data_IF_678011377250
#
_entry.id   IF_678011377250
#
_cell.length_a   1.000
_cell.length_b   1.000
_cell.length_c   1.000
_cell.angle_alpha   90.00
_cell.angle_beta   90.00
_cell.angle_gamma   90.00
#
_symmetry.space_group_name_H-M   'P 1'
#
loop_
_entity.id
_entity.type
_entity.pdbx_description
1 polymer ?
#
# COMPACT_ATOMS: atom_id res chain seq x y z
N UNK A 1 34.94 16.02 1.55
CA UNK A 1 34.36 16.73 1.46
C UNK A 1 32.83 16.07 2.20
N UNK A 2 33.56 16.28 3.57
CA UNK A 2 32.94 15.62 4.50
C UNK A 2 33.37 16.81 5.70
N UNK A 3 33.75 17.41 5.88
CA UNK A 3 33.95 18.22 6.70
C UNK A 3 33.47 19.55 7.02
N UNK A 4 32.58 19.98 5.79
CA UNK A 4 32.04 21.52 5.82
C UNK A 4 30.56 21.55 6.33
N UNK A 5 29.48 20.20 6.68
CA UNK A 5 28.48 20.47 7.18
C UNK A 5 28.58 20.32 8.91
N UNK A 6 29.32 20.80 9.73
CA UNK A 6 29.84 20.77 11.18
C UNK A 6 29.86 21.68 11.43
N UNK A 7 29.70 23.15 11.15
CA UNK A 7 30.13 24.63 11.27
C UNK A 7 28.90 24.79 12.41
N UNK A 8 29.05 24.08 13.36
CA UNK A 8 28.41 24.81 15.08
C UNK A 8 29.58 24.93 15.87
N UNK A 9 30.16 26.15 15.87
CA UNK A 9 31.01 25.94 16.67
C UNK A 9 30.92 26.22 18.45
N UNK A 10 29.53 25.42 19.05
CA UNK A 10 29.58 24.99 20.03
C UNK A 10 29.89 23.11 20.28
N UNK A 11 31.25 23.18 20.77
CA UNK A 11 31.83 21.50 21.39
C UNK A 11 30.14 21.13 22.22
N UNK A 12 30.47 20.26 21.24
CA UNK A 12 28.80 18.75 21.67
C UNK A 12 29.18 18.48 22.83
N UNK A 13 28.00 19.03 24.13
CA UNK A 13 28.68 18.13 25.40
C UNK A 13 28.89 16.26 25.25
N UNK A 14 29.90 15.76 25.94
CA UNK A 14 30.41 14.33 25.25
C UNK A 14 28.45 13.36 25.78
N UNK A 15 27.51 13.40 26.51
CA UNK A 15 26.33 12.78 27.06
C UNK A 15 25.44 13.42 25.54
N UNK A 16 25.80 14.40 25.18
CA UNK A 16 25.04 14.24 23.46
C UNK A 16 25.56 13.91 22.48
N UNK A 17 26.59 13.74 22.15
CA UNK A 17 27.27 12.88 20.96
C UNK A 17 26.48 11.51 20.43
N UNK A 18 26.39 10.52 21.41
CA UNK A 18 25.44 10.02 21.20
C UNK A 18 24.11 9.77 20.12
N UNK A 19 23.68 11.33 20.74
CA UNK A 19 21.62 11.42 19.87
C UNK A 19 21.79 12.43 19.13
N UNK A 20 23.38 12.99 18.96
CA UNK A 20 23.40 13.27 17.35
C UNK A 20 24.04 12.68 16.43
N UNK A 21 24.71 11.81 16.76
CA UNK A 21 25.31 10.56 15.69
C UNK A 21 23.99 9.52 15.46
N UNK A 22 23.36 9.27 16.21
CA UNK A 22 21.88 8.99 16.00
C UNK A 22 20.85 9.61 15.24
N UNK A 23 20.97 10.79 15.50
CA UNK A 23 20.14 11.84 14.60
C UNK A 23 20.57 12.00 13.40
N UNK A 24 22.09 11.77 12.83
CA UNK A 24 22.71 12.03 11.58
C UNK A 24 22.74 11.01 10.99
N UNK A 25 22.78 9.44 11.58
CA UNK A 25 22.57 8.26 10.64
C UNK A 25 20.79 8.19 10.88
N UNK A 26 19.84 8.64 10.83
CA UNK A 26 18.31 8.94 10.95
C UNK A 26 18.25 9.46 9.84
N UNK A 27 18.99 10.66 9.15
CA UNK A 27 18.85 11.50 8.35
C UNK A 27 19.20 10.81 7.03
N UNK A 28 20.19 10.18 7.31
CA UNK A 28 20.73 9.65 5.85
C UNK A 28 19.87 8.44 5.08
N UNK A 29 19.55 7.63 6.53
CA UNK A 29 18.78 6.89 6.34
C UNK A 29 17.58 6.79 5.79
N UNK A 30 16.60 7.96 6.19
CA UNK A 30 15.73 8.45 5.62
C UNK A 30 15.49 9.22 4.19
N UNK A 31 16.86 9.76 3.85
CA UNK A 31 16.83 10.44 3.03
C UNK A 31 17.06 9.53 1.80
N UNK A 32 17.61 8.24 1.87
CA UNK A 32 17.62 7.49 1.24
C UNK A 32 16.32 6.86 0.91
N UNK A 33 15.66 6.34 1.72
CA UNK A 33 14.47 5.66 1.94
C UNK A 33 13.06 6.77 0.66
N UNK A 34 13.16 7.89 1.34
CA UNK A 34 12.37 8.71 0.89
C UNK A 34 12.94 9.45 -0.57
N UNK A 35 14.23 9.42 -0.88
CA UNK A 35 14.57 9.56 -2.20
C UNK A 35 14.50 8.69 -3.38
N UNK A 36 14.26 6.97 -2.97
CA UNK A 36 13.93 5.94 -3.88
C UNK A 36 12.83 5.29 -3.65
N UNK A 37 11.73 6.14 -3.44
CA UNK A 37 10.14 4.82 -3.69
C UNK A 37 9.97 4.29 -4.89
N UNK A 38 9.61 3.25 -4.34
CA UNK A 38 9.33 2.86 -5.96
C UNK A 38 8.29 1.83 -5.92
N UNK A 39 6.97 2.62 -6.52
CA UNK A 39 5.80 2.43 -6.48
C UNK A 39 4.90 0.94 -6.94
N UNK A 40 4.30 0.38 -6.54
CA UNK A 40 3.63 -0.73 -7.40
C UNK A 40 2.67 -0.46 -8.36
N UNK A 41 2.78 -0.65 -9.26
CA UNK A 41 1.86 -0.81 -10.62
C UNK A 41 0.61 -1.95 -10.26
N UNK A 42 -0.33 -0.99 -9.49
CA UNK A 42 -1.58 -1.54 -9.01
C UNK A 42 -2.50 -0.52 -9.15
N UNK A 43 -3.35 -0.95 -10.31
CA UNK A 43 -4.74 -0.28 -10.43
C UNK A 43 -6.43 -0.94 -10.76
N UNK A 44 -7.14 -0.29 -9.96
CA UNK A 44 -8.35 -0.80 -9.95
C UNK A 44 -9.43 -0.52 -11.05
N UNK A 45 -9.46 0.90 -10.93
CA UNK A 45 -10.66 1.72 -11.60
C UNK A 45 -10.32 3.14 -12.48
N UNK A 46 -10.36 4.03 -11.89
CA UNK A 46 -10.36 5.19 -12.78
C UNK A 46 -9.16 6.36 -12.23
N UNK A 47 -8.84 5.96 -10.98
CA UNK A 47 -7.71 6.36 -10.37
C UNK A 47 -6.55 5.94 -10.86
N UNK A 48 -6.49 4.72 -11.30
CA UNK A 48 -5.44 4.02 -12.02
C UNK A 48 -5.04 4.77 -13.36
N UNK A 49 -5.77 5.29 -14.25
CA UNK A 49 -5.89 6.09 -15.70
C UNK A 49 -4.84 7.54 -15.08
N UNK A 50 -5.49 8.47 -14.08
CA UNK A 50 -4.54 9.40 -13.67
C UNK A 50 -3.28 9.04 -13.02
N UNK A 51 -3.47 7.73 -12.12
CA UNK A 51 -1.77 7.21 -11.60
C UNK A 51 -0.90 7.61 -12.55
N UNK A 52 -1.22 6.65 -14.16
CA UNK A 52 -0.32 6.82 -15.67
C UNK A 52 -0.29 7.75 -15.93
N UNK A 53 -1.71 9.11 -16.10
CA UNK A 53 -0.84 10.30 -16.49
C UNK A 53 -0.12 10.79 -15.65
N UNK A 54 -0.46 11.07 -14.38
CA UNK A 54 0.83 11.59 -13.23
C UNK A 54 2.51 10.49 -13.73
N UNK A 55 2.61 9.22 -13.80
CA UNK A 55 4.06 8.86 -14.65
C UNK A 55 4.08 9.94 -15.50
N UNK A 56 3.22 10.03 -16.52
CA UNK A 56 3.90 10.49 -18.08
C UNK A 56 4.51 11.54 -17.98
N UNK A 57 4.71 12.33 -18.90
CA UNK A 57 6.07 13.18 -19.18
C UNK A 57 5.56 14.70 -18.74
N UNK A 58 3.85 14.99 -18.52
CA UNK A 58 3.66 16.14 -17.54
C UNK A 58 4.03 16.70 -16.40
N UNK A 59 4.03 15.40 -15.74
CA UNK A 59 4.04 15.36 -14.47
C UNK A 59 5.47 14.53 -13.84
N UNK A 60 5.53 13.61 -14.31
CA UNK A 60 7.05 13.16 -14.11
C UNK A 60 7.20 12.57 -12.29
N UNK A 61 6.99 11.55 -12.48
CA UNK A 61 7.18 11.16 -11.10
C UNK A 61 9.03 10.62 -10.74
N UNK A 62 9.59 10.55 -11.90
CA UNK A 62 11.41 10.28 -12.03
C UNK A 62 11.69 11.28 -11.16
N UNK A 63 11.29 12.30 -11.07
CA UNK A 63 11.86 14.33 -10.29
C UNK A 63 12.14 13.11 -9.05
N UNK A 64 11.27 12.31 -8.37
CA UNK A 64 10.89 12.12 -7.09
C UNK A 64 11.42 10.70 -6.14
N UNK A 65 12.23 10.41 -7.27
CA UNK A 65 12.85 8.99 -7.53
C UNK A 65 12.07 7.80 -7.86
N UNK A 66 10.34 8.20 -8.04
CA UNK A 66 9.55 7.15 -8.98
C UNK A 66 9.63 6.57 -9.76
N UNK A 67 10.56 6.66 -10.01
CA UNK A 67 10.84 6.59 -12.06
C UNK A 67 10.32 4.60 -11.98
N UNK A 68 10.31 3.84 -11.17
CA UNK A 68 10.37 3.00 -11.93
C UNK A 68 8.59 2.24 -10.97
N UNK A 69 7.61 2.17 -11.90
CA UNK A 69 5.88 1.75 -11.07
C UNK A 69 6.91 0.16 -11.82
N UNK A 70 6.97 -0.62 -10.65
CA UNK A 70 7.09 -2.03 -10.64
C UNK A 70 5.53 -2.80 -10.37
N UNK A 71 5.80 -3.84 -11.43
CA UNK A 71 4.54 -4.68 -11.43
C UNK A 71 4.86 -5.31 -10.43
N UNK A 72 6.17 -6.45 -9.76
CA UNK A 72 5.74 -7.33 -8.77
C UNK A 72 6.09 -6.91 -7.69
N UNK A 73 5.26 -7.07 -6.48
CA UNK A 73 5.02 -6.44 -5.37
C UNK A 73 6.53 -6.91 -3.87
N UNK A 74 7.21 -7.82 -4.59
CA UNK A 74 8.66 -7.89 -4.13
C UNK A 74 9.80 -6.76 -4.21
N UNK A 75 9.80 -5.99 -5.38
CA UNK A 75 10.51 -5.13 -5.51
C UNK A 75 9.75 -3.98 -5.28
N UNK A 76 8.60 -3.31 -5.01
CA UNK A 76 8.07 -2.50 -4.86
C UNK A 76 7.37 -1.98 -2.97
N UNK A 77 8.13 -0.90 -2.39
CA UNK A 77 7.84 -0.33 -1.16
C UNK A 77 7.24 0.12 -0.42
N UNK A 78 5.83 1.15 -1.83
CA UNK A 78 5.08 1.50 -1.95
C UNK A 78 3.79 0.86 -2.37
N UNK A 79 2.86 0.64 -1.95
CA UNK A 79 1.61 0.53 -2.67
C UNK A 79 0.59 1.66 -2.66
N UNK A 80 -0.23 2.07 -4.10
CA UNK A 80 -0.82 3.13 -4.39
C UNK A 80 -2.12 1.80 -4.67
N UNK A 81 -3.16 2.51 -3.71
CA UNK A 81 -4.26 1.71 -3.44
C UNK A 81 -5.68 2.56 -5.00
N UNK A 82 -5.55 2.65 -6.13
CA UNK A 82 -5.97 3.83 -6.97
C UNK A 82 -6.98 3.12 -7.70
N UNK A 83 -8.47 3.19 -6.84
CA UNK A 83 -10.03 3.31 -6.98
C UNK A 83 -10.36 2.19 -6.48
N UNK A 84 -11.47 1.68 -7.07
CA UNK A 84 -12.74 1.11 -5.81
C UNK A 84 -12.35 0.04 -5.95
N UNK A 85 -12.38 -0.68 -4.10
CA UNK A 85 -12.05 -2.02 -3.74
C UNK A 85 -13.52 -2.74 -3.33
N UNK A 86 -13.15 -3.80 -4.06
CA UNK A 86 -14.24 -4.67 -4.23
C UNK A 86 -13.69 -5.99 -3.72
N UNK A 87 -15.14 -6.56 -2.84
CA UNK A 87 -15.38 -7.88 -1.61
C UNK A 87 -13.99 -9.00 -2.40
N UNK A 88 -14.43 -8.98 -3.44
CA UNK A 88 -13.75 -10.25 -4.40
C UNK A 88 -11.80 -9.49 -4.45
N UNK A 89 -11.51 -8.20 -4.43
CA UNK A 89 -10.44 -8.24 -4.69
C UNK A 89 -9.43 -7.84 -3.54
N UNK A 90 -9.72 -7.48 -2.46
CA UNK A 90 -9.28 -7.32 -0.88
C UNK A 90 -8.47 -9.01 -0.66
N UNK A 91 -8.98 -9.67 -0.96
CA UNK A 91 -8.10 -11.16 -0.51
C UNK A 91 -6.85 -10.84 -1.32
N UNK A 92 -6.73 -10.79 -2.46
CA UNK A 92 -5.90 -10.24 -3.36
C UNK A 92 -4.75 -9.35 -3.16
N UNK A 93 -5.50 -7.84 -2.71
CA UNK A 93 -4.97 -6.74 -2.03
C UNK A 93 -3.76 -7.37 -0.69
N UNK A 94 -5.05 -7.31 -0.20
CA UNK A 94 -4.24 -8.27 1.62
C UNK A 94 -2.68 -9.03 1.23
N UNK A 95 -3.10 -9.97 0.46
CA UNK A 95 -1.96 -10.95 -0.17
C UNK A 95 -0.74 -10.33 -1.08
N UNK A 96 -1.11 -9.45 -1.71
CA UNK A 96 0.29 -8.56 -2.81
C UNK A 96 0.88 -7.57 -1.05
N UNK A 97 0.23 -7.05 -0.27
CA UNK A 97 0.80 -5.95 0.80
C UNK A 97 1.78 -7.42 1.44
N UNK A 98 1.18 -8.11 1.55
CA UNK A 98 1.80 -9.10 2.87
C UNK A 98 3.67 -9.80 1.99
N UNK A 99 3.50 -9.94 0.99
CA UNK A 99 4.59 -10.31 -0.21
C UNK A 99 5.33 -8.85 -0.59
N UNK A 100 5.33 -7.83 -0.28
CA UNK A 100 6.24 -6.64 0.04
C UNK A 100 7.11 -6.85 0.89
N UNK A 101 8.16 -6.51 0.56
CA UNK A 101 9.17 -6.53 1.65
C UNK A 101 8.93 -5.47 2.71
N UNK A 102 9.81 -5.38 3.96
CA UNK A 102 9.83 -4.19 4.86
C UNK A 102 10.90 -3.55 4.02
N UNK A 103 11.08 -2.63 4.56
CA UNK A 103 10.00 -1.50 4.67
C UNK A 103 9.04 -1.42 3.86
N UNK A 104 7.53 -1.01 3.96
CA UNK A 104 6.50 -0.91 3.34
C UNK A 104 5.16 0.40 3.24
N UNK A 105 4.81 1.32 2.44
CA UNK A 105 3.59 1.51 2.57
C UNK A 105 2.59 1.88 1.40
N UNK A 106 1.50 2.32 2.53
CA UNK A 106 0.26 1.97 1.51
C UNK A 106 -0.70 3.89 1.66
N UNK A 107 -0.60 4.18 0.15
CA UNK A 107 -1.27 5.05 0.08
C UNK A 107 -2.86 5.62 -0.81
N UNK A 108 -3.70 5.35 -0.48
CA UNK A 108 -5.08 5.22 -0.69
C UNK A 108 -5.68 6.30 -1.19
N UNK A 109 -5.51 6.39 -3.09
CA UNK A 109 -5.94 6.86 -3.74
C UNK A 109 -7.65 7.47 -4.13
N UNK A 110 -7.92 8.40 -3.84
CA UNK A 110 -9.50 8.87 -4.26
C UNK A 110 -10.69 8.26 -3.33
N UNK A 111 -11.12 8.48 -3.71
CA UNK A 111 -12.68 8.63 -2.57
C UNK A 111 -12.96 6.91 -2.44
N UNK A 112 -13.12 6.45 -3.55
CA UNK A 112 -13.31 4.95 -3.16
C UNK A 112 -12.34 4.09 -2.69
N UNK A 113 -10.75 4.27 -2.75
CA UNK A 113 -9.86 3.49 -1.59
C UNK A 113 -10.08 3.95 -0.37
N UNK A 114 -10.54 5.56 0.25
CA UNK A 114 -10.76 6.16 0.76
C UNK A 114 -11.60 5.89 2.48
N UNK A 115 -12.77 5.32 1.34
CA UNK A 115 -14.40 5.34 2.47
C UNK A 115 -15.37 4.58 0.87
N UNK A 116 -15.14 3.89 -0.39
CA UNK A 116 -16.22 3.34 -0.73
C UNK A 116 -16.84 4.48 -1.57
N UNK A 117 -16.19 6.00 -1.06
CA UNK A 117 -17.02 6.48 -2.39
C UNK A 117 -18.30 6.93 -2.70
N UNK A 118 -18.38 7.31 -4.24
CA UNK A 118 -19.94 6.81 -4.64
C UNK A 118 -20.71 5.64 -4.57
N UNK A 119 -19.67 4.30 -4.54
CA UNK A 119 -20.01 2.88 -4.23
C UNK A 119 -20.45 2.05 -2.94
N UNK A 120 -20.20 3.20 -1.95
CA UNK A 120 -19.80 2.73 -0.27
C UNK A 120 -21.32 2.04 -0.08
N UNK A 121 -22.35 2.22 -0.88
CA UNK A 121 -23.56 1.54 -0.83
C UNK A 121 -23.88 0.37 -1.46
N UNK A 122 -22.90 0.23 -2.30
CA UNK A 122 -22.67 -1.30 -2.96
C UNK A 122 -22.64 -2.40 -2.61
N UNK A 123 -23.46 -3.60 -2.72
CA UNK A 123 -23.28 -4.55 -1.95
C UNK A 123 -22.09 -5.54 -2.44
N UNK A 124 -21.07 -4.87 -3.36
CA UNK A 124 -19.85 -5.89 -3.57
C UNK A 124 -18.95 -4.67 -3.14
N UNK A 125 -19.02 -3.24 -2.83
CA UNK A 125 -17.45 -2.62 -2.50
C UNK A 125 -17.37 -2.50 -1.40
N UNK A 126 -15.96 -2.74 -0.43
CA UNK A 126 -15.75 -2.45 0.69
C UNK A 126 -15.84 -0.59 1.08
N UNK A 127 -16.15 0.10 2.35
CA UNK A 127 -16.25 1.50 2.75
C UNK A 127 -14.98 1.70 2.98
N UNK A 128 -13.48 1.22 2.37
CA UNK A 128 -12.71 1.44 2.74
C UNK A 128 -11.39 0.26 2.88
N UNK A 129 -10.17 0.49 2.37
CA UNK A 129 -9.32 -0.28 2.50
C UNK A 129 -8.39 -0.16 3.46
N UNK A 130 -8.39 0.78 4.44
CA UNK A 130 -8.01 0.69 5.65
C UNK A 130 -8.68 -0.10 6.67
N UNK A 131 -9.53 -0.73 6.85
CA UNK A 131 -10.02 -1.74 7.24
C UNK A 131 -9.95 -3.00 7.38
N UNK A 132 -8.75 -3.22 6.24
CA UNK A 132 -7.95 -4.60 5.96
C UNK A 132 -6.51 -4.40 5.68
N UNK A 133 -5.81 -3.18 5.63
CA UNK A 133 -4.85 -2.57 5.37
C UNK A 133 -4.11 -1.62 6.03
N UNK A 134 -3.37 -1.32 6.70
CA UNK A 134 -2.71 -0.10 7.05
C UNK A 134 -2.35 1.32 5.99
N UNK A 135 -3.04 2.00 6.14
CA UNK A 135 -3.04 3.00 5.15
C UNK A 135 -2.32 4.69 5.83
N UNK A 136 -0.97 4.54 5.05
CA UNK A 136 -0.48 5.59 5.20
C UNK A 136 -1.12 6.71 5.30
N UNK A 137 -1.19 7.29 4.37
CA UNK A 137 -1.32 8.97 3.40
C UNK A 137 -2.75 8.70 2.60
N UNK A 138 -3.77 9.46 2.69
CA UNK A 138 -5.15 9.57 1.99
C UNK A 138 -5.17 10.71 1.25
N UNK A 139 -5.82 10.31 -0.03
CA UNK A 139 -5.69 11.50 -1.24
C UNK A 139 -6.86 11.43 -1.89
N UNK A 140 -7.91 12.83 -1.02
CA UNK A 140 -9.36 12.64 -1.44
C UNK A 140 -9.01 13.15 -3.06
N UNK A 141 -10.36 12.96 -3.98
CA UNK A 141 -11.03 12.68 -5.23
C UNK A 141 -11.31 11.76 -6.21
N UNK A 142 -11.83 12.55 -7.14
CA UNK A 142 -12.53 11.10 -7.81
C UNK A 142 -13.03 11.66 -9.51
N UNK A 143 -12.01 10.86 -10.00
CA UNK A 143 -10.43 10.71 -9.57
C UNK A 143 -9.21 11.91 -8.84
N UNK A 144 -8.30 11.73 -7.92
CA UNK A 144 -8.02 12.73 -7.31
C UNK A 144 -6.80 13.61 -8.62
N UNK A 145 -6.31 15.13 -8.67
CA UNK A 145 -5.64 16.00 -9.73
C UNK A 145 -5.04 15.19 -9.56
N UNK A 146 -3.56 14.79 -10.59
CA UNK A 146 -2.12 14.73 -10.73
C UNK A 146 -0.84 14.98 -9.73
N UNK A 147 -1.92 16.46 -9.48
CA UNK A 147 -1.01 17.16 -8.64
C UNK A 147 -1.62 17.01 -7.05
N UNK A 148 -2.70 16.97 -6.86
CA UNK A 148 -3.17 16.32 -5.84
C UNK A 148 -2.48 14.92 -5.12
N UNK A 149 -2.60 13.69 -6.10
CA UNK A 149 -1.26 12.75 -6.21
C UNK A 149 0.19 13.08 -5.67
N UNK A 150 0.86 13.99 -6.58
CA UNK A 150 1.97 14.13 -6.67
C UNK A 150 2.21 14.94 -4.73
N UNK A 151 0.77 15.77 -4.41
CA UNK A 151 1.04 16.47 -2.88
C UNK A 151 0.68 15.35 -1.67
N UNK A 152 0.24 14.35 -2.64
CA UNK A 152 0.15 13.43 -1.73
C UNK A 152 1.83 12.40 -1.16
N UNK A 153 2.21 11.63 -2.78
CA UNK A 153 3.35 11.91 -2.24
C UNK A 153 4.65 12.34 -1.29
N UNK A 154 4.84 13.37 -1.88
CA UNK A 154 5.09 14.53 -1.02
C UNK A 154 5.09 14.25 0.46
N UNK A 155 3.77 14.69 1.20
CA UNK A 155 2.91 13.95 2.22
C UNK A 155 3.87 12.58 2.38
N UNK A 156 4.09 11.65 1.94
CA UNK A 156 4.84 10.43 2.19
C UNK A 156 6.22 10.66 2.38
N UNK A 157 6.51 11.47 1.76
CA UNK A 157 8.03 11.27 2.06
C UNK A 157 8.47 12.33 2.90
N UNK A 158 7.55 13.36 3.55
CA UNK A 158 7.51 14.07 4.73
C UNK A 158 7.50 13.18 6.04
N UNK A 159 6.23 11.94 6.07
CA UNK A 159 6.27 11.00 6.83
C UNK A 159 7.52 10.37 7.60
N UNK A 160 7.95 9.79 5.80
CA UNK A 160 9.41 8.86 6.18
C UNK A 160 10.42 10.11 6.44
N UNK A 161 10.78 11.52 6.05
CA UNK A 161 11.32 11.96 6.83
C UNK A 161 11.39 12.34 8.51
N UNK A 162 10.06 11.74 9.08
CA UNK A 162 10.13 11.92 10.44
C UNK A 162 9.81 10.61 11.38
N UNK A 163 10.35 9.30 10.76
CA UNK A 163 10.75 8.49 11.15
C UNK A 163 12.18 8.73 11.93
N UNK A 164 12.35 7.56 13.44
CA UNK A 164 13.44 7.35 13.48
C UNK A 164 13.89 5.53 13.60
N UNK A 165 15.06 5.25 13.26
CA UNK A 165 15.56 3.42 13.07
C UNK A 165 15.06 2.61 14.52
N UNK A 166 15.21 3.76 15.72
CA UNK A 166 15.03 2.74 17.04
C UNK A 166 13.33 2.61 17.00
N UNK A 167 12.24 3.11 16.35
CA UNK A 167 11.14 3.37 16.42
C UNK A 167 10.22 2.56 15.68
N UNK A 168 10.87 2.38 14.48
CA UNK A 168 10.09 1.41 13.02
C UNK A 168 10.02 0.29 13.64
N UNK A 169 8.60 -0.42 13.02
CA UNK A 169 8.45 -1.85 13.34
C UNK A 169 8.67 -2.87 12.60
N UNK A 170 9.56 -2.51 11.34
CA UNK A 170 10.52 -3.65 11.31
C UNK A 170 12.37 -3.73 11.64
N UNK A 171 12.45 -2.63 12.52
CA UNK A 171 13.86 -3.34 13.61
C UNK A 171 13.29 -3.69 14.71
N UNK A 172 11.97 -4.10 14.98
CA UNK A 172 11.63 -4.32 16.59
C UNK A 172 12.26 -6.17 16.41
N UNK A 173 12.04 -6.48 17.22
CA UNK A 173 12.94 -7.95 17.96
C UNK A 173 11.38 -9.24 17.92
N UNK A 174 10.35 -8.37 17.86
CA UNK A 174 8.84 -8.99 18.10
C UNK A 174 8.46 -9.48 16.29
N UNK A 175 8.28 -10.94 16.26
CA UNK A 175 7.92 -10.77 14.18
C UNK A 175 6.61 -10.03 14.52
N UNK A 176 7.06 -9.61 12.67
CA UNK A 176 5.53 -9.40 12.26
C UNK A 176 4.79 -10.07 11.87
N UNK A 177 3.59 -9.95 12.81
CA UNK A 177 2.48 -11.07 12.06
C UNK A 177 1.96 -10.95 10.74
N UNK A 178 1.72 -11.57 9.85
CA UNK A 178 1.16 -11.44 8.46
C UNK A 178 -0.53 -11.11 8.47
N UNK A 179 -1.22 -10.15 7.69
CA UNK A 179 -2.46 -9.94 7.81
C UNK A 179 -3.16 -10.77 7.41
N UNK A 180 -4.31 -11.28 7.92
CA UNK A 180 -5.00 -12.57 7.70
C UNK A 180 -5.75 -12.20 6.52
N UNK A 181 -5.49 -13.35 5.50
CA UNK A 181 -6.23 -12.87 4.47
C UNK A 181 -7.76 -13.23 5.04
N UNK A 182 -9.06 -11.96 4.46
CA UNK A 182 -10.45 -12.24 4.71
C UNK A 182 -10.79 -13.37 4.07
N UNK A 183 -11.37 -13.74 4.29
CA UNK A 183 -12.37 -14.72 3.40
C UNK A 183 -13.35 -13.97 2.81
N UNK A 184 -13.91 -14.90 1.55
CA UNK A 184 -14.71 -14.44 0.42
C UNK A 184 -16.12 -14.67 1.81
N UNK A 185 -17.62 -13.33 1.13
CA UNK A 185 -18.23 -13.84 1.85
C UNK A 185 -19.22 -14.99 0.76
N UNK A 186 -20.12 -15.62 1.80
CA UNK A 186 -21.07 -16.10 1.40
C UNK A 186 -21.74 -16.23 -0.07
N UNK A 187 -21.60 -14.86 -0.68
CA UNK A 187 -22.75 -14.63 -1.93
C UNK A 187 -21.26 -14.25 -2.60
N UNK A 188 -20.00 -14.77 -2.50
CA UNK A 188 -18.77 -14.74 -3.47
C UNK A 188 -18.38 -16.14 -3.77
N UNK A 189 -18.01 -16.70 -5.11
CA UNK A 189 -17.86 -18.30 -4.63
C UNK A 189 -15.96 -18.05 -4.88
N UNK A 190 -15.55 -18.19 -4.17
CA UNK A 190 -14.10 -18.50 -4.38
C UNK A 190 -13.89 -19.62 -5.48
N UNK A 191 -12.83 -19.31 -6.38
CA UNK A 191 -12.67 -20.41 -7.47
C UNK A 191 -11.85 -22.04 -6.88
N UNK A 192 -11.58 -21.55 -5.85
CA UNK A 192 -10.67 -22.93 -5.17
C UNK A 192 -11.48 -23.97 -4.60
N UNK A 193 -12.55 -23.16 -4.63
CA UNK A 193 -13.93 -24.47 -3.75
C UNK A 193 -14.95 -24.81 -5.16
N UNK A 194 -14.51 -25.01 -6.71
CA UNK A 194 -15.21 -25.31 -7.69
C UNK A 194 -15.11 -26.99 -7.75
N UNK A 195 -14.24 -27.08 -7.08
CA UNK A 195 -14.13 -28.86 -7.11
C UNK A 195 -15.24 -28.98 -5.94
N UNK A 196 -15.89 -28.56 -4.68
CA UNK A 196 -16.64 -29.21 -3.98
C UNK A 196 -17.88 -28.89 -4.62
N UNK A 197 -17.83 -27.46 -4.76
CA UNK A 197 -19.37 -27.08 -5.88
C UNK A 197 -19.62 -27.94 -6.82
N UNK A 198 -18.54 -28.86 -7.85
CA UNK A 198 -19.24 -29.75 -8.63
C UNK A 198 -19.56 -30.90 -8.28
N UNK A 199 -18.85 -31.60 -6.69
CA UNK A 199 -19.08 -33.05 -6.57
C UNK A 199 -20.16 -32.83 -5.92
N UNK A 200 -20.81 -31.64 -5.10
CA UNK A 200 -22.45 -31.28 -4.28
C UNK A 200 -23.28 -31.14 -5.54
N UNK A 201 -23.14 -30.91 -6.58
CA UNK A 201 -23.89 -30.87 -7.88
C UNK A 201 -24.17 -31.94 -8.23
N UNK A 202 -23.12 -33.02 -8.59
CA UNK A 202 -23.32 -34.50 -9.22
C UNK A 202 -24.24 -35.11 -8.47
N UNK A 203 -23.97 -34.86 -6.75
CA UNK A 203 -24.48 -35.76 -5.05
C UNK A 203 -26.17 -35.56 -5.56
N UNK A 204 -26.04 -33.91 -6.29
CA UNK A 204 -27.72 -33.08 -6.07
C UNK A 204 -28.38 -33.63 -7.71
N UNK A 205 -27.36 -33.95 -8.29
CA UNK A 205 -28.70 -34.31 -9.44
C UNK A 205 -28.76 -35.91 -9.15
N UNK A 206 -27.96 -36.62 -8.68
CA UNK A 206 -27.83 -38.12 -8.22
C UNK A 206 -29.01 -38.19 -7.30
N UNK A 207 -29.59 -37.42 -6.48
CA UNK A 207 -30.74 -37.42 -5.66
C UNK A 207 -32.12 -37.10 -6.23
N UNK A 208 -31.78 -35.78 -6.98
CA UNK A 208 -33.25 -35.58 -7.72
C UNK A 208 -33.48 -36.50 -9.03
N UNK A 209 -32.73 -37.65 -9.48
CA UNK A 209 -32.76 -38.65 -10.65
C UNK A 209 -33.55 -39.82 -9.84
N UNK A 210 -32.95 -40.13 -8.51
CA UNK A 210 -33.85 -41.18 -7.37
C UNK A 210 -34.82 -40.40 -7.07
N UNK A 211 -35.82 -39.53 -6.70
CA UNK A 211 -36.63 -39.00 -6.54
C UNK A 211 -37.81 -38.45 -8.07
N UNK A 212 -37.21 -38.65 -8.85
CA UNK A 212 -38.39 -38.85 -10.07
C UNK A 212 -38.84 -40.34 -10.80
N UNK A 213 -37.76 -41.32 -9.70
CA UNK A 213 -38.32 -42.84 -10.24
C UNK A 213 -39.45 -43.25 -8.92
#
# INVERSE_FOLDING_TARGET
MSEELSNNDNPVPEGLQGQIAITSLDKIYNWSRRSSIWPMMFGLACCAIEMIATAASRYDLARFGMEVLRASPRQADLMIVSGTVTKKMIPIIVRLYNQMPEPKYVLAMGACASGGGPFKEGYNVVSGVDKFIPVDVYIPGCPPTPQALLHGLIKMQEKIDGQSVLEVPWYRSEPIDEIPQPLLGPDLIDPRDIPDFAEKLKAQEERLAAERE
#
